data_IF_375249290270
#
_entry.id   IF_375249290270
#
_cell.length_a   1.000
_cell.length_b   1.000
_cell.length_c   1.000
_cell.angle_alpha   90.00
_cell.angle_beta   90.00
_cell.angle_gamma   90.00
#
_symmetry.space_group_name_H-M   'P 1'
#
loop_
_entity.id
_entity.type
_entity.pdbx_description
1 polymer ?
#
# COMPACT_ATOMS: atom_id res chain seq x y z
N UNK A 1 -22.65 0.88 -3.14
CA UNK A 1 -22.53 2.08 -3.41
C UNK A 1 -21.19 2.77 -3.82
N UNK A 2 -21.17 3.07 -5.08
CA UNK A 2 -19.57 3.88 -5.40
C UNK A 2 -19.42 5.02 -5.47
N UNK A 3 -17.96 5.18 -4.93
CA UNK A 3 -17.73 6.90 -4.70
C UNK A 3 -16.32 7.32 -5.44
N UNK A 4 -16.12 8.06 -6.04
CA UNK A 4 -15.03 8.97 -6.75
C UNK A 4 -13.85 8.95 -5.34
N UNK A 5 -12.95 8.60 -6.13
CA UNK A 5 -11.80 8.53 -5.54
C UNK A 5 -10.56 8.79 -6.54
N UNK A 6 -9.92 10.22 -6.05
CA UNK A 6 -8.94 10.85 -7.10
C UNK A 6 -7.32 10.82 -6.25
N UNK A 7 -6.27 10.34 -6.93
CA UNK A 7 -5.15 10.57 -6.26
C UNK A 7 -4.34 11.64 -6.78
N UNK A 8 -4.15 12.89 -6.37
CA UNK A 8 -3.47 13.92 -6.67
C UNK A 8 -1.41 13.92 -6.57
N UNK A 9 -1.13 14.20 -7.28
CA UNK A 9 0.42 14.60 -6.83
C UNK A 9 0.24 16.28 -6.61
N UNK A 10 1.00 15.97 -5.01
CA UNK A 10 1.47 16.87 -4.23
C UNK A 10 2.19 17.53 -4.70
N UNK A 11 3.32 18.76 -4.99
CA UNK A 11 4.47 19.50 -4.72
C UNK A 11 4.50 19.88 -3.30
N UNK A 12 5.21 19.49 -2.47
CA UNK A 12 5.25 20.14 -1.21
C UNK A 12 6.55 21.89 -1.35
N UNK A 13 7.30 22.21 -2.54
CA UNK A 13 7.72 23.32 -2.73
C UNK A 13 6.63 24.31 -3.30
N UNK A 14 5.77 23.78 -3.95
CA UNK A 14 5.01 24.66 -4.83
C UNK A 14 3.48 24.94 -3.70
N UNK A 15 3.37 24.19 -2.83
CA UNK A 15 2.03 24.18 -2.27
C UNK A 15 1.01 23.65 -3.08
N UNK A 16 0.77 22.60 -3.77
CA UNK A 16 -0.52 23.03 -4.66
C UNK A 16 -0.11 21.71 -5.50
N UNK A 17 -1.40 21.15 -5.87
CA UNK A 17 -1.55 19.76 -7.16
C UNK A 17 -0.82 19.98 -7.90
N UNK A 18 0.35 19.24 -8.77
CA UNK A 18 0.43 19.07 -9.87
C UNK A 18 -0.07 18.05 -10.75
N UNK A 19 -0.72 17.35 -10.62
CA UNK A 19 -1.58 16.75 -11.25
C UNK A 19 -2.38 15.52 -10.93
N UNK A 20 -3.64 15.32 -11.53
CA UNK A 20 -4.12 13.84 -11.02
C UNK A 20 -3.30 13.02 -11.85
N UNK A 21 -2.87 11.61 -11.04
CA UNK A 21 -2.37 10.54 -11.53
C UNK A 21 -3.25 9.43 -11.93
N UNK A 22 -4.34 9.30 -10.65
CA UNK A 22 -5.58 8.57 -11.46
C UNK A 22 -6.89 8.92 -10.84
N UNK A 23 -8.07 9.02 -11.05
CA UNK A 23 -9.60 8.92 -10.74
C UNK A 23 -9.87 7.88 -11.24
N UNK A 24 -10.94 7.28 -10.25
CA UNK A 24 -11.47 5.78 -10.05
C UNK A 24 -12.70 6.33 -9.20
N UNK A 25 -13.58 4.87 -9.52
CA UNK A 25 -14.97 4.69 -8.81
C UNK A 25 -14.69 3.17 -7.77
N UNK A 26 -14.94 3.67 -6.69
CA UNK A 26 -14.46 2.51 -5.20
C UNK A 26 -15.89 2.26 -4.77
N UNK A 27 -15.88 1.08 -4.41
CA UNK A 27 -16.80 0.99 -2.92
C UNK A 27 -16.49 1.60 -1.88
N UNK A 28 -17.69 2.30 -0.83
CA UNK A 28 -17.44 3.01 0.48
C UNK A 28 -16.08 2.10 0.97
N UNK A 29 -16.60 1.12 1.25
CA UNK A 29 -15.04 0.22 2.38
C UNK A 29 -14.16 0.43 1.60
N UNK A 30 -13.80 -0.24 0.36
CA UNK A 30 -12.56 -0.10 -0.42
C UNK A 30 -11.68 1.36 -0.33
N UNK A 31 -12.49 2.62 0.11
CA UNK A 31 -11.79 3.34 0.23
C UNK A 31 -10.87 3.86 1.07
N UNK A 32 -11.90 3.15 2.28
CA UNK A 32 -10.92 3.38 3.71
C UNK A 32 -9.41 2.27 3.36
N UNK A 33 -9.56 1.29 2.95
CA UNK A 33 -8.59 0.54 2.74
C UNK A 33 -7.06 1.21 1.60
N UNK A 34 -7.85 1.74 0.71
CA UNK A 34 -6.66 2.30 -0.18
C UNK A 34 -6.02 3.80 0.73
N UNK A 35 -6.90 4.14 1.38
CA UNK A 35 -6.44 5.74 2.43
C UNK A 35 -5.82 4.86 3.32
N UNK A 36 -5.67 3.34 3.80
CA UNK A 36 -4.84 3.07 5.34
C UNK A 36 -2.92 2.79 4.61
N UNK A 37 -2.55 2.80 3.09
CA UNK A 37 -1.81 1.85 2.41
C UNK A 37 -0.55 3.06 2.56
N UNK A 38 0.56 3.14 2.79
CA UNK A 38 1.94 3.95 2.60
C UNK A 38 1.74 4.77 1.54
N UNK A 39 1.42 3.66 0.17
CA UNK A 39 1.77 4.45 -0.86
C UNK A 39 0.87 3.28 -1.82
N UNK A 40 0.26 3.64 -3.43
CA UNK A 40 -0.01 3.44 -4.46
C UNK A 40 0.75 3.29 -5.43
N UNK A 41 0.90 1.87 -5.68
CA UNK A 41 1.52 1.36 -7.12
C UNK A 41 1.00 1.83 -8.47
N UNK A 42 0.98 2.30 -9.57
CA UNK A 42 -0.31 2.45 -11.15
C UNK A 42 0.73 3.37 -12.17
N UNK A 43 0.76 2.21 -13.24
CA UNK A 43 1.52 2.13 -14.47
C UNK A 43 3.07 2.18 -14.25
N UNK A 44 3.33 1.57 -13.33
CA UNK A 44 4.57 1.38 -13.19
C UNK A 44 5.08 2.94 -12.26
N UNK A 45 4.63 3.55 -11.71
CA UNK A 45 4.96 4.43 -10.78
C UNK A 45 4.47 4.20 -9.67
N UNK A 46 5.13 4.12 -8.22
CA UNK A 46 5.16 4.27 -7.26
C UNK A 46 5.20 5.85 -6.57
N UNK A 47 3.58 5.81 -5.53
CA UNK A 47 3.41 7.31 -4.98
C UNK A 47 3.16 6.57 -3.63
N UNK A 48 3.88 7.58 -2.92
CA UNK A 48 3.92 7.35 -1.25
C UNK A 48 2.48 8.47 -1.06
N UNK A 49 1.61 8.47 -0.16
CA UNK A 49 0.93 8.82 0.45
C UNK A 49 1.09 9.91 1.74
N UNK A 50 0.97 11.27 1.17
CA UNK A 50 0.80 12.39 2.38
C UNK A 50 0.11 12.85 3.09
N UNK A 51 -1.20 13.15 2.71
CA UNK A 51 -2.33 13.34 3.26
C UNK A 51 -4.25 12.70 2.42
N UNK A 52 -4.97 12.58 3.08
CA UNK A 52 -6.03 11.73 2.60
C UNK A 52 -7.05 12.68 2.95
N UNK A 53 -8.16 13.35 2.34
CA UNK A 53 -8.93 13.96 2.15
C UNK A 53 -10.21 13.56 2.06
N UNK A 54 -11.49 14.06 2.35
CA UNK A 54 -13.46 13.70 2.07
C UNK A 54 -13.43 14.84 2.17
N UNK A 55 -14.48 15.46 0.96
CA UNK A 55 -14.81 16.33 0.57
C UNK A 55 -16.80 16.32 0.43
N UNK A 56 -17.38 17.16 1.22
CA UNK A 56 -18.44 16.80 1.27
C UNK A 56 -19.52 15.48 1.65
N UNK A 57 -18.74 15.08 2.07
CA UNK A 57 -18.72 13.19 2.43
C UNK A 57 -18.68 12.53 1.61
N UNK A 58 -18.31 12.82 0.17
CA UNK A 58 -18.77 12.28 -0.92
C UNK A 58 -17.59 11.98 -2.15
N UNK A 59 -16.57 12.64 -1.98
CA UNK A 59 -15.40 13.08 -3.17
C UNK A 59 -14.30 12.67 -1.84
N UNK A 60 -13.35 11.79 -2.31
CA UNK A 60 -12.16 10.99 -1.58
C UNK A 60 -11.33 11.90 -2.82
N UNK A 61 -9.77 11.97 -1.73
CA UNK A 61 -8.82 12.45 -2.55
C UNK A 61 -7.54 11.82 -1.45
N UNK A 62 -6.90 11.58 -2.31
CA UNK A 62 -5.51 11.07 -1.94
C UNK A 62 -4.68 11.83 -2.18
N UNK A 63 -3.91 12.48 -1.26
CA UNK A 63 -2.48 13.26 -2.16
C UNK A 63 -1.28 12.48 -2.07
N UNK A 64 -0.77 12.53 -2.99
CA UNK A 64 0.66 11.57 -3.32
C UNK A 64 2.00 12.32 -3.39
N UNK A 65 3.58 11.96 -3.31
CA UNK A 65 4.52 12.52 -3.61
C UNK A 65 5.18 11.39 -4.40
N UNK A 66 5.99 11.32 -5.46
CA UNK A 66 6.95 10.40 -6.12
C UNK A 66 7.88 9.37 -4.81
N UNK A 67 7.74 8.25 -4.99
CA UNK A 67 8.28 7.76 -4.13
C UNK A 67 9.51 7.63 -4.21
N UNK A 68 10.34 8.77 -2.73
CA UNK A 68 11.76 8.87 -3.02
C UNK A 68 12.61 7.30 -2.11
N UNK A 69 13.35 6.72 -2.93
CA UNK A 69 13.92 5.10 -2.79
C UNK A 69 15.34 5.56 -1.87
N UNK A 70 15.80 6.44 -1.57
CA UNK A 70 16.47 7.12 -0.36
C UNK A 70 16.26 7.52 0.88
N UNK A 71 14.43 8.00 0.85
CA UNK A 71 14.45 8.23 1.93
C UNK A 71 14.27 6.97 3.01
N UNK A 72 14.37 6.16 2.99
CA UNK A 72 14.73 4.43 3.81
C UNK A 72 16.21 3.92 2.78
N UNK A 73 16.95 4.50 3.36
CA UNK A 73 18.37 3.76 3.29
C UNK A 73 18.86 2.31 3.35
N UNK A 74 17.71 2.06 4.18
CA UNK A 74 17.91 -0.12 4.05
C UNK A 74 16.64 -0.20 3.17
N UNK A 75 15.33 0.08 3.24
CA UNK A 75 14.45 -0.56 2.65
C UNK A 75 14.02 -0.13 1.52
N UNK A 76 14.07 1.45 1.18
CA UNK A 76 13.31 1.98 -0.15
C UNK A 76 14.07 1.42 -1.66
N UNK A 77 15.07 1.08 -1.72
CA UNK A 77 15.29 0.63 -2.94
C UNK A 77 14.95 -1.05 -2.91
N UNK A 78 15.14 -1.66 -2.00
CA UNK A 78 14.58 -2.98 -2.18
C UNK A 78 12.88 -3.08 -1.99
N UNK A 79 12.26 -1.77 -1.93
CA UNK A 79 11.05 -2.15 -1.79
C UNK A 79 10.71 -1.70 -3.31
N UNK A 80 11.19 -1.50 -3.72
CA UNK A 80 11.06 -1.13 -5.64
C UNK A 80 11.70 -2.04 -5.80
N UNK A 81 12.37 -2.63 -5.90
CA UNK A 81 13.05 -3.79 -6.55
C UNK A 81 11.77 -4.78 -6.71
N UNK A 82 11.72 -5.70 -5.42
CA UNK A 82 10.72 -6.18 -5.02
C UNK A 82 9.47 -6.07 -5.46
N UNK A 83 8.44 -5.10 -5.77
CA UNK A 83 7.27 -4.50 -5.94
C UNK A 83 7.28 -4.91 -7.55
N UNK A 84 8.45 -4.54 -8.37
CA UNK A 84 8.52 -5.28 -10.05
C UNK A 84 9.08 -6.26 -10.13
N UNK A 85 10.07 -7.06 -9.47
CA UNK A 85 10.09 -8.50 -9.65
C UNK A 85 9.07 -9.49 -9.47
N UNK A 86 7.54 -9.75 -8.88
CA UNK A 86 6.45 -10.00 -8.35
C UNK A 86 5.53 -9.64 -9.26
N UNK A 87 5.24 -10.17 -10.31
CA UNK A 87 4.29 -10.05 -11.02
C UNK A 87 2.96 -10.81 -11.10
N UNK A 88 2.06 -10.96 -9.85
CA UNK A 88 1.08 -11.42 -10.26
C UNK A 88 -0.84 -10.90 -9.79
N UNK A 89 -1.18 -11.00 -10.52
CA UNK A 89 -2.33 -10.11 -10.85
C UNK A 89 -3.93 -10.97 -10.47
N UNK A 90 -4.31 -10.50 -9.71
CA UNK A 90 -5.97 -11.01 -9.38
C UNK A 90 -7.14 -10.08 -9.35
N UNK A 91 -8.39 -10.64 -10.03
CA UNK A 91 -9.60 -10.10 -9.98
C UNK A 91 -10.08 -9.23 -9.19
N UNK A 92 -9.92 -9.79 -7.83
CA UNK A 92 -10.09 -8.94 -6.68
C UNK A 92 -9.15 -8.21 -6.05
N UNK A 93 -8.87 -7.36 -4.46
CA UNK A 93 -8.32 -7.21 -3.82
C UNK A 93 -7.53 -8.11 -2.67
N UNK A 94 -6.21 -8.68 -3.08
CA UNK A 94 -5.66 -9.58 -2.14
C UNK A 94 -4.51 -9.11 -1.66
N UNK A 95 -3.83 -10.10 -0.30
CA UNK A 95 -3.18 -9.33 0.10
C UNK A 95 -1.86 -10.13 -0.52
N UNK A 96 -0.49 -9.55 -0.72
CA UNK A 96 0.89 -10.37 -0.99
C UNK A 96 1.49 -9.66 0.29
N UNK A 97 2.25 -10.97 1.05
CA UNK A 97 3.27 -10.80 1.30
C UNK A 97 4.99 -11.03 1.30
N UNK A 98 5.94 -9.52 1.71
CA UNK A 98 6.97 -9.94 1.56
C UNK A 98 7.85 -9.61 2.62
N UNK A 99 8.77 -11.09 2.65
CA UNK A 99 9.75 -11.18 3.96
C UNK A 99 10.70 -9.99 3.64
N UNK A 100 11.70 -9.80 4.87
CA UNK A 100 13.46 -9.65 4.42
C UNK A 100 14.09 -10.10 5.11
N UNK A 101 14.84 -10.43 4.09
CA UNK A 101 16.25 -11.97 4.76
C UNK A 101 17.51 -11.47 4.88
N UNK A 102 17.56 -9.89 5.37
CA UNK A 102 18.56 -9.33 5.31
C UNK A 102 19.30 -8.59 4.54
N UNK A 103 18.78 -8.77 2.73
CA UNK A 103 19.81 -8.00 1.73
C UNK A 103 18.11 -7.50 0.91
N UNK A 104 17.09 -8.63 0.55
CA UNK A 104 16.06 -8.30 -0.22
C UNK A 104 14.71 -8.78 0.65
N UNK A 105 13.39 -8.71 0.12
CA UNK A 105 12.24 -8.93 -0.04
C UNK A 105 12.10 -9.95 -0.48
N UNK A 106 11.35 -11.15 0.16
CA UNK A 106 11.00 -12.70 -0.73
C UNK A 106 9.59 -12.97 -0.25
N UNK A 107 8.99 -13.41 -1.05
CA UNK A 107 7.57 -13.94 -0.85
C UNK A 107 7.52 -14.99 0.08
N UNK A 108 6.34 -14.74 1.01
CA UNK A 108 6.56 -15.37 2.24
C UNK A 108 4.47 -15.76 2.41
N UNK A 109 4.86 -17.07 3.05
CA UNK A 109 3.29 -16.99 2.78
C UNK A 109 3.00 -17.01 4.67
N UNK A 110 2.09 -16.20 5.16
CA UNK A 110 1.75 -16.65 6.79
C UNK A 110 0.79 -17.83 6.79
N UNK A 111 0.66 -18.24 8.00
CA UNK A 111 -0.18 -19.21 8.78
C UNK A 111 -1.87 -18.99 9.27
N UNK A 112 -1.73 -17.83 8.51
CA UNK A 112 -3.19 -16.85 8.83
C UNK A 112 -3.62 -17.03 7.55
N UNK A 113 -5.14 -17.13 7.46
CA UNK A 113 -6.31 -16.78 6.67
C UNK A 113 -6.09 -14.94 5.94
N UNK A 114 -6.10 -15.61 4.66
CA UNK A 114 -5.88 -14.09 3.91
C UNK A 114 -6.92 -13.25 4.24
N UNK A 115 -6.77 -12.02 4.32
CA UNK A 115 -7.79 -11.04 4.20
C UNK A 115 -8.95 -11.20 3.53
N UNK A 116 -10.41 -11.46 3.40
CA UNK A 116 -11.69 -11.83 2.97
C UNK A 116 -12.37 -10.26 2.36
N UNK A 117 -11.83 -9.41 3.01
CA UNK A 117 -12.99 -8.36 2.48
C UNK A 117 -12.20 -6.76 3.19
N UNK A 118 -12.92 -5.84 2.85
CA UNK A 118 -12.06 -4.74 3.33
C UNK A 118 -11.93 -4.26 5.09
N UNK A 119 -12.68 -4.56 5.75
CA UNK A 119 -13.02 -4.33 6.77
C UNK A 119 -11.25 -5.46 7.88
N UNK A 120 -10.92 -6.59 7.36
CA UNK A 120 -10.14 -7.36 7.36
C UNK A 120 -8.90 -6.88 6.83
N UNK A 121 -9.06 -6.03 5.86
CA UNK A 121 -7.88 -5.19 5.17
C UNK A 121 -7.28 -4.41 5.99
N UNK A 122 -8.31 -3.49 6.47
CA UNK A 122 -7.74 -2.17 7.75
C UNK A 122 -7.50 -2.58 8.40
N UNK A 123 -8.21 -3.71 9.36
CA UNK A 123 -7.20 -4.46 10.30
C UNK A 123 -5.68 -4.75 10.53
N UNK A 124 -5.51 -4.98 9.37
CA UNK A 124 -4.04 -5.56 8.45
C UNK A 124 -3.40 -4.60 8.69
N UNK A 125 -3.82 -3.48 7.84
CA UNK A 125 -3.56 -2.03 7.74
C UNK A 125 -3.19 -1.35 8.64
N UNK A 126 -3.85 -1.62 10.35
CA UNK A 126 -3.67 -0.72 10.97
C UNK A 126 -2.65 -1.28 12.13
N UNK A 127 -2.80 -3.19 12.11
CA UNK A 127 -2.04 -3.36 12.92
C UNK A 127 0.18 -3.37 12.19
N UNK A 128 0.67 -2.57 13.30
CA UNK A 128 1.67 -2.63 13.13
C UNK A 128 2.57 -3.97 13.16
N UNK A 129 1.95 -4.64 13.97
CA UNK A 129 2.58 -6.63 13.86
C UNK A 129 2.01 -7.50 13.68
N UNK A 130 1.94 -8.48 13.03
CA UNK A 130 1.27 -9.43 12.24
C UNK A 130 1.97 -10.64 13.36
N UNK A 131 1.03 -11.42 14.05
CA UNK A 131 1.90 -12.68 15.05
C UNK A 131 1.53 -13.73 14.20
N UNK A 132 2.12 -14.67 13.49
CA UNK A 132 1.60 -15.97 12.81
C UNK A 132 2.72 -17.18 13.22
N UNK A 133 2.14 -18.11 13.48
CA UNK A 133 2.73 -19.55 13.55
C UNK A 133 3.93 -19.59 14.88
N UNK A 134 3.81 -18.76 15.97
CA UNK A 134 4.89 -18.27 17.18
C UNK A 134 5.76 -17.49 16.82
N UNK A 135 5.94 -16.70 15.31
CA UNK A 135 6.43 -15.77 15.50
C UNK A 135 6.06 -14.35 14.71
N UNK A 136 6.53 -12.89 15.15
CA UNK A 136 6.17 -11.86 14.67
C UNK A 136 7.01 -11.13 13.99
N UNK A 137 6.10 -10.38 13.12
CA UNK A 137 6.71 -9.63 12.10
C UNK A 137 6.04 -8.18 12.15
N UNK A 138 6.90 -7.45 11.98
CA UNK A 138 7.03 -6.22 11.68
C UNK A 138 6.52 -5.82 10.45
N UNK A 139 5.30 -4.57 10.08
CA UNK A 139 4.72 -3.88 8.73
C UNK A 139 6.15 -2.92 8.28
N UNK A 140 6.90 -3.10 7.30
CA UNK A 140 8.21 -1.92 7.32
C UNK A 140 7.28 -1.30 6.49
N UNK A 141 6.35 -1.74 4.83
CA UNK A 141 5.88 -0.51 4.54
C UNK A 141 4.83 -1.55 3.34
N UNK A 142 3.62 -0.53 3.19
CA UNK A 142 2.70 -1.23 2.36
C UNK A 142 1.76 -0.48 1.26
N UNK A 143 1.84 -1.38 0.36
CA UNK A 143 1.50 -0.24 -1.09
C UNK A 143 0.45 -0.87 -1.20
N UNK A 144 -0.51 -0.42 -1.60
CA UNK A 144 -1.66 -0.64 -3.11
C UNK A 144 -1.13 -0.86 -4.45
N UNK A 145 -1.11 -1.57 -5.24
CA UNK A 145 -0.87 -1.82 -6.31
C UNK A 145 -1.87 -1.63 -7.60
N UNK A 146 -2.54 -0.96 -7.83
CA UNK A 146 -3.56 -0.97 -8.20
C UNK A 146 -4.05 -1.55 -9.72
N UNK A 147 -2.77 -1.61 -10.47
CA UNK A 147 -2.71 -2.56 -12.00
C UNK A 147 -2.41 -4.13 -11.51
N UNK A 148 -1.86 -4.08 -10.26
CA UNK A 148 -2.07 -5.74 -9.48
C UNK A 148 -3.94 -6.25 -8.83
N UNK A 149 -4.41 -5.19 -8.48
CA UNK A 149 -5.47 -5.40 -7.33
C UNK A 149 -4.75 -5.64 -6.28
N UNK A 150 -3.31 -6.11 -5.66
CA UNK A 150 -2.59 -6.45 -4.55
C UNK A 150 -2.50 -5.22 -3.70
N UNK A 151 -2.65 -5.67 -2.44
CA UNK A 151 -2.02 -4.71 -1.12
C UNK A 151 -0.84 -5.91 -1.00
N UNK A 152 0.31 -4.80 -1.04
CA UNK A 152 1.96 -5.37 -0.78
C UNK A 152 2.60 -4.92 0.61
N UNK A 153 2.34 -5.95 0.90
CA UNK A 153 3.22 -5.93 2.97
C UNK A 153 4.43 -6.31 2.87
N UNK A 154 5.09 -5.48 3.28
CA UNK A 154 6.50 -5.70 2.89
C UNK A 154 6.88 -6.17 4.62
N UNK A 155 7.55 -7.15 4.96
CA UNK A 155 8.05 -7.60 6.28
C UNK A 155 9.10 -7.70 7.07
N UNK A 156 9.12 -7.66 8.53
CA UNK A 156 10.26 -7.64 8.78
C UNK A 156 10.36 -9.07 10.07
N UNK A 157 10.72 -10.09 10.45
CA UNK A 157 10.92 -10.54 11.24
C UNK A 157 11.44 -10.12 12.55
N UNK A 158 10.80 -10.50 13.11
CA UNK A 158 10.98 -9.53 14.92
C UNK A 158 11.48 -10.98 15.72
N UNK A 159 13.14 -11.25 16.10
CA UNK A 159 12.96 -12.14 17.73
C UNK A 159 12.37 -11.88 18.49
N UNK A 160 12.09 -13.05 18.83
CA UNK A 160 11.20 -12.78 20.82
C UNK A 160 12.38 -12.52 21.37
#
# INVERSE_FOLDING_TARGET
MDFPLAYYEWSEPDQRVVRTIVETRVAHDDVFVRKLVNATAFRNGLYEHTANECEDGLRHSVYVKPFGECDDAVYGRAILAALHEYCSVSPYMEAEFLLWNGSRFNPCMLGQRPPAGPLEFARLLLDHYIVSEERSYETIYTIYDLDRSKIVVFLKGVNP
#
